data_IF_451481819213
#
_entry.id   IF_451481819213
#
_cell.length_a   1.000
_cell.length_b   1.000
_cell.length_c   1.000
_cell.angle_alpha   90.00
_cell.angle_beta   90.00
_cell.angle_gamma   90.00
#
_symmetry.space_group_name_H-M   'P 1'
#
loop_
_entity.id
_entity.type
_entity.pdbx_description
1 polymer ?
#
# COMPACT_ATOMS: atom_id res chain seq x y z
N UNK A 1 44.46 -19.51 38.50
CA UNK A 1 42.90 -20.00 38.24
C UNK A 1 42.50 -18.40 38.25
N UNK A 2 42.38 -17.99 36.68
CA UNK A 2 42.14 -16.13 36.65
C UNK A 2 40.80 -16.88 35.92
N UNK A 3 39.57 -16.05 36.93
CA UNK A 3 38.53 -16.30 36.86
C UNK A 3 38.29 -14.33 35.87
N UNK A 4 37.98 -14.15 34.65
CA UNK A 4 37.53 -13.37 33.99
C UNK A 4 36.13 -13.12 33.74
N UNK A 5 35.25 -12.23 34.84
CA UNK A 5 34.48 -11.73 34.46
C UNK A 5 34.19 -10.83 33.16
N UNK A 6 33.51 -11.21 31.71
CA UNK A 6 33.28 -10.33 31.08
C UNK A 6 31.83 -10.24 30.96
N UNK A 7 30.95 -9.33 31.03
CA UNK A 7 29.86 -8.94 30.77
C UNK A 7 29.62 -9.27 29.63
N UNK A 8 28.05 -9.94 29.30
CA UNK A 8 27.18 -10.02 28.58
C UNK A 8 26.36 -9.03 28.20
N UNK A 9 26.52 -7.80 27.50
CA UNK A 9 25.59 -6.92 27.31
C UNK A 9 24.16 -7.20 26.65
N UNK A 10 22.97 -7.78 27.09
CA UNK A 10 21.75 -8.43 26.48
C UNK A 10 21.54 -7.32 25.63
N UNK A 11 21.89 -7.39 24.32
CA UNK A 11 21.43 -6.90 22.95
C UNK A 11 19.80 -7.35 23.16
N UNK A 12 18.97 -6.58 23.64
CA UNK A 12 17.54 -6.57 23.36
C UNK A 12 17.41 -6.47 22.16
N UNK A 13 17.14 -7.12 20.94
CA UNK A 13 16.68 -6.92 19.35
C UNK A 13 15.16 -7.11 19.60
N UNK A 14 14.73 -5.86 19.82
CA UNK A 14 13.48 -5.63 19.52
C UNK A 14 12.95 -5.84 18.32
N UNK A 15 12.69 -7.52 17.79
CA UNK A 15 11.80 -8.02 16.50
C UNK A 15 10.18 -7.88 16.77
N UNK A 16 10.14 -6.57 16.41
CA UNK A 16 8.81 -6.64 16.28
C UNK A 16 8.16 -7.42 15.24
N UNK A 17 8.47 -8.82 15.62
CA UNK A 17 7.84 -9.63 14.68
C UNK A 17 6.14 -9.02 14.76
N UNK A 18 6.07 -8.14 13.48
CA UNK A 18 4.59 -7.51 12.19
C UNK A 18 4.47 -8.93 12.09
N UNK A 19 3.65 -9.75 12.67
CA UNK A 19 2.43 -10.68 12.08
C UNK A 19 1.34 -9.90 11.19
N UNK A 20 1.98 -8.69 9.98
CA UNK A 20 0.77 -8.84 9.29
C UNK A 20 -0.02 -9.89 9.26
N UNK A 21 -1.20 -10.72 10.06
CA UNK A 21 -2.35 -11.34 9.60
C UNK A 21 -2.58 -10.53 8.49
N UNK A 22 -1.75 -11.50 7.27
CA UNK A 22 -2.00 -10.81 5.66
C UNK A 22 -3.95 -11.41 5.39
N UNK A 23 -4.44 -10.32 5.63
CA UNK A 23 -6.05 -10.72 5.72
C UNK A 23 -5.93 -10.65 4.15
N UNK A 24 -5.64 -11.81 3.53
CA UNK A 24 -6.05 -11.93 2.10
C UNK A 24 -7.97 -12.07 1.97
N UNK A 25 -8.30 -11.37 1.36
CA UNK A 25 -9.45 -11.16 1.56
C UNK A 25 -10.32 -11.94 0.72
N UNK A 26 -10.90 -13.24 1.32
CA UNK A 26 -10.89 -14.22 0.81
C UNK A 26 -11.68 -14.40 -0.40
N UNK A 27 -11.87 -13.75 -1.34
CA UNK A 27 -11.95 -13.55 -2.60
C UNK A 27 -10.42 -13.18 -3.33
N UNK A 28 -9.54 -13.16 -3.06
CA UNK A 28 -8.19 -13.12 -3.61
C UNK A 28 -7.62 -14.87 -3.63
N UNK A 29 -8.22 -16.10 -3.10
CA UNK A 29 -8.04 -17.31 -3.16
C UNK A 29 -8.80 -18.15 -3.74
N UNK A 30 -9.79 -17.68 -4.26
CA UNK A 30 -10.70 -18.09 -5.79
C UNK A 30 -10.64 -17.64 -7.43
N UNK A 31 -9.97 -16.29 -7.12
CA UNK A 31 -9.65 -16.27 -8.28
C UNK A 31 -8.16 -16.73 -8.74
N UNK A 32 -8.15 -16.89 -10.73
CA UNK A 32 -7.39 -16.72 -11.22
C UNK A 32 -6.07 -16.64 -11.14
N UNK A 33 -6.14 -14.94 -11.06
CA UNK A 33 -4.96 -14.11 -10.71
C UNK A 33 -5.82 -13.01 -10.32
N UNK A 34 -4.85 -12.66 -8.65
CA UNK A 34 -5.26 -11.42 -8.21
C UNK A 34 -4.63 -9.99 -7.82
N UNK A 35 -4.93 -9.40 -7.14
CA UNK A 35 -3.90 -8.25 -6.86
C UNK A 35 -3.69 -8.23 -4.92
N UNK A 36 -3.03 -7.96 -4.31
CA UNK A 36 -2.55 -7.81 -3.00
C UNK A 36 -1.95 -6.77 -2.74
N UNK A 37 -2.53 -5.98 -1.02
CA UNK A 37 -1.50 -4.60 -0.72
C UNK A 37 -1.28 -5.75 0.74
N UNK A 38 -0.32 -5.17 1.10
CA UNK A 38 0.04 -5.39 2.73
C UNK A 38 -0.90 -5.02 3.89
N UNK A 39 -1.39 -3.91 3.51
CA UNK A 39 -2.46 -3.51 4.79
C UNK A 39 -3.72 -3.14 4.44
N UNK A 40 -4.78 -3.13 4.90
CA UNK A 40 -5.74 -2.44 4.72
C UNK A 40 -6.13 -0.57 5.10
N UNK A 41 -5.13 0.10 5.49
CA UNK A 41 -5.01 1.61 5.51
C UNK A 41 -3.45 1.76 5.13
N UNK A 42 -3.60 2.85 4.32
CA UNK A 42 -2.19 3.61 4.17
C UNK A 42 -3.09 5.01 4.72
N UNK A 43 -1.40 5.67 5.07
CA UNK A 43 -1.41 7.16 5.01
C UNK A 43 -1.36 8.02 3.81
N UNK A 44 -1.54 9.15 3.57
CA UNK A 44 -0.77 9.93 2.80
C UNK A 44 0.22 10.62 2.73
N UNK A 45 1.33 10.26 1.80
CA UNK A 45 2.46 10.38 1.65
C UNK A 45 3.73 8.69 2.19
N UNK A 46 2.55 7.87 2.07
CA UNK A 46 3.13 6.58 2.11
C UNK A 46 3.47 5.75 1.13
N UNK A 47 4.60 5.11 0.95
CA UNK A 47 5.18 4.13 -0.33
C UNK A 47 4.45 2.83 0.09
N UNK A 48 3.73 2.22 -1.00
CA UNK A 48 3.53 0.90 -0.96
C UNK A 48 3.16 -0.03 -1.97
N UNK A 49 3.40 -1.49 -2.15
CA UNK A 49 3.61 -2.52 -3.09
C UNK A 49 2.12 -2.85 -3.12
N UNK A 50 2.07 -3.09 -4.68
CA UNK A 50 0.92 -3.82 -4.76
C UNK A 50 1.39 -4.79 -5.73
N UNK A 51 1.39 -6.48 -5.12
CA UNK A 51 1.74 -7.63 -5.76
C UNK A 51 0.36 -8.12 -6.72
N UNK A 52 0.56 -8.94 -8.02
CA UNK A 52 -0.16 -8.90 -8.72
C UNK A 52 0.45 -10.70 -9.01
N UNK A 53 -0.40 -11.60 -8.69
CA UNK A 53 -0.04 -12.79 -8.99
C UNK A 53 -1.34 -14.09 -8.98
N UNK A 54 -0.64 -15.18 -9.54
CA UNK A 54 -1.71 -16.12 -9.50
C UNK A 54 -1.74 -17.24 -8.22
N UNK A 55 -3.13 -17.22 -7.56
CA UNK A 55 -3.02 -17.58 -6.02
C UNK A 55 -2.95 -19.02 -6.30
N UNK A 56 -3.35 -19.60 -7.78
CA UNK A 56 -2.66 -21.44 -7.91
C UNK A 56 -2.17 -21.78 -9.53
N UNK A 57 -1.33 -22.58 -9.59
CA UNK A 57 -1.18 -22.48 -11.00
C UNK A 57 -1.84 -22.35 -11.69
N UNK A 58 -1.61 -21.83 -12.37
CA UNK A 58 -3.00 -21.73 -13.80
C UNK A 58 -2.02 -21.77 -15.55
N UNK A 59 -2.73 -22.61 -15.93
CA UNK A 59 -2.19 -23.22 -17.55
C UNK A 59 -3.15 -23.17 -18.04
N UNK A 60 -3.90 -22.14 -18.23
CA UNK A 60 -4.92 -22.47 -19.28
C UNK A 60 -5.41 -20.92 -20.89
N UNK A 61 -4.13 -20.25 -20.49
CA UNK A 61 -4.18 -19.25 -21.91
C UNK A 61 -2.52 -19.28 -22.23
N UNK A 62 -2.53 -19.57 -23.80
CA UNK A 62 -1.33 -18.48 -24.11
C UNK A 62 -1.11 -17.16 -24.72
N UNK A 63 -2.29 -16.21 -24.87
CA UNK A 63 -2.27 -15.25 -24.67
C UNK A 63 -3.09 -14.61 -23.62
N UNK A 64 -2.60 -13.35 -22.96
CA UNK A 64 -3.39 -12.67 -22.30
C UNK A 64 -2.78 -10.92 -22.24
N UNK A 65 -4.12 -10.23 -22.18
CA UNK A 65 -3.91 -9.18 -22.60
C UNK A 65 -4.69 -8.42 -21.11
N UNK A 66 -4.27 -7.68 -20.13
CA UNK A 66 -4.91 -7.64 -19.05
C UNK A 66 -4.25 -5.70 -18.45
N UNK A 67 -5.49 -5.36 -17.56
CA UNK A 67 -5.20 -3.91 -17.05
C UNK A 67 -5.19 -3.63 -15.66
N UNK A 68 -4.33 -3.13 -15.15
CA UNK A 68 -4.80 -2.74 -13.60
C UNK A 68 -5.02 -0.96 -13.50
N UNK A 69 -5.78 -0.26 -13.31
CA UNK A 69 -6.52 0.62 -13.31
C UNK A 69 -6.13 1.08 -11.57
N UNK A 70 -6.14 2.68 -11.52
CA UNK A 70 -6.29 3.33 -10.23
C UNK A 70 -6.29 4.31 -10.31
N UNK A 71 -6.46 4.87 -8.96
CA UNK A 71 -7.07 6.46 -9.18
C UNK A 71 -5.90 7.39 -9.16
N UNK A 72 -5.75 8.25 -10.41
CA UNK A 72 -4.38 9.14 -10.05
C UNK A 72 -4.97 10.50 -9.08
N UNK A 73 -5.99 10.49 -9.16
CA UNK A 73 -6.13 11.86 -7.77
C UNK A 73 -5.27 11.06 -6.47
N UNK A 74 -5.54 10.23 -5.78
CA UNK A 74 -4.78 9.43 -4.95
C UNK A 74 -3.21 8.77 -5.27
N UNK A 75 -3.22 7.88 -6.17
CA UNK A 75 -2.00 7.24 -6.23
C UNK A 75 -0.88 7.91 -7.79
N UNK A 76 0.20 7.84 -7.08
CA UNK A 76 1.45 8.06 -8.39
C UNK A 76 2.05 6.53 -8.59
N UNK A 77 2.57 6.49 -9.74
CA UNK A 77 3.88 4.82 -9.96
C UNK A 77 4.57 5.83 -9.59
N UNK A 78 5.49 4.71 -8.48
CA UNK A 78 7.23 4.85 -8.35
C UNK A 78 7.42 3.83 -8.94
N UNK A 79 7.17 2.74 -9.40
CA UNK A 79 8.04 1.56 -9.65
C UNK A 79 6.84 0.73 -10.25
N UNK A 80 6.98 0.28 -11.33
CA UNK A 80 6.64 -1.29 -11.56
C UNK A 80 7.87 -2.22 -12.02
N UNK A 81 8.16 -3.84 -11.53
CA UNK A 81 8.68 -4.72 -11.87
C UNK A 81 8.11 -6.19 -12.08
N UNK A 82 8.33 -6.46 -12.89
CA UNK A 82 8.13 -7.95 -13.71
C UNK A 82 8.30 -9.06 -12.57
N UNK A 83 7.37 -9.70 -12.44
CA UNK A 83 7.30 -11.13 -11.78
C UNK A 83 8.54 -12.11 -12.22
N UNK A 84 9.12 -12.86 -11.00
CA UNK A 84 9.71 -14.26 -11.03
C UNK A 84 9.11 -14.99 -12.00
N UNK A 85 7.71 -15.38 -11.40
CA UNK A 85 6.61 -15.65 -11.96
C UNK A 85 6.43 -16.21 -13.42
N UNK A 86 6.25 -14.75 -13.91
CA UNK A 86 6.18 -14.55 -14.90
C UNK A 86 7.33 -14.37 -15.78
N UNK A 87 8.60 -14.03 -15.45
CA UNK A 87 9.97 -14.54 -16.42
C UNK A 87 9.88 -16.40 -16.31
N UNK A 88 9.39 -16.89 -15.13
CA UNK A 88 9.47 -18.14 -15.45
C UNK A 88 8.19 -19.04 -16.72
N UNK A 89 7.42 -18.08 -16.56
CA UNK A 89 6.11 -18.78 -17.57
C UNK A 89 6.38 -18.84 -19.00
N UNK A 90 7.51 -17.34 -19.13
CA UNK A 90 7.95 -17.07 -20.26
C UNK A 90 9.06 -17.87 -21.08
N UNK A 91 10.20 -18.20 -19.95
CA UNK A 91 11.22 -19.11 -19.92
C UNK A 91 10.46 -20.10 -20.63
N UNK A 92 9.38 -20.81 -20.36
CA UNK A 92 9.22 -22.23 -20.75
C UNK A 92 7.74 -22.11 -22.12
N UNK A 93 7.92 -21.00 -22.67
CA UNK A 93 7.64 -20.46 -24.21
C UNK A 93 8.01 -21.33 -25.28
N UNK A 94 7.28 -21.86 -26.10
CA UNK A 94 7.60 -23.01 -27.00
C UNK A 94 7.33 -21.98 -28.42
N UNK A 95 8.23 -21.91 -29.48
CA UNK A 95 7.95 -21.13 -30.84
C UNK A 95 7.76 -19.99 -30.88
N UNK A 96 8.42 -18.77 -29.93
CA UNK A 96 8.72 -17.59 -29.47
C UNK A 96 7.43 -17.07 -28.76
N UNK A 97 7.76 -16.20 -28.12
CA UNK A 97 6.83 -15.19 -27.20
C UNK A 97 7.07 -13.87 -27.48
N UNK A 98 5.67 -13.37 -26.75
CA UNK A 98 6.00 -11.62 -27.02
C UNK A 98 5.02 -11.13 -25.75
N UNK A 99 5.75 -10.41 -25.00
CA UNK A 99 5.66 -9.59 -23.87
C UNK A 99 5.67 -7.95 -23.71
N UNK A 100 4.66 -7.44 -23.66
CA UNK A 100 4.86 -5.95 -23.44
C UNK A 100 3.81 -5.62 -21.98
N UNK A 101 4.52 -4.45 -21.24
CA UNK A 101 4.25 -3.59 -19.97
C UNK A 101 3.95 -2.23 -20.45
N UNK A 102 3.03 -1.39 -19.73
CA UNK A 102 3.35 -0.03 -20.28
C UNK A 102 2.39 0.46 -19.34
N UNK A 103 2.84 1.62 -18.62
CA UNK A 103 2.58 2.25 -17.44
C UNK A 103 2.75 3.77 -17.74
N UNK A 104 2.82 4.15 -18.59
CA UNK A 104 3.19 5.25 -18.90
C UNK A 104 1.42 6.07 -19.75
N UNK A 105 0.64 5.93 -19.32
CA UNK A 105 -0.67 6.23 -19.15
C UNK A 105 -0.96 6.35 -18.65
N UNK A 106 -1.66 7.58 -17.62
CA UNK A 106 -1.99 7.80 -16.11
C UNK A 106 -3.24 6.72 -15.40
N UNK A 107 -3.41 6.59 -14.69
CA UNK A 107 -4.13 5.71 -14.06
C UNK A 107 -4.41 4.02 -14.31
N UNK A 108 -3.50 3.91 -15.28
CA UNK A 108 -3.32 2.18 -15.69
C UNK A 108 -1.58 1.51 -16.00
N UNK A 109 -2.02 0.43 -15.77
CA UNK A 109 -0.49 -0.64 -16.21
C UNK A 109 -1.47 -1.29 -17.08
N UNK A 110 -0.66 -1.65 -18.10
CA UNK A 110 -1.06 -2.69 -19.40
C UNK A 110 0.21 -4.00 -19.37
N UNK A 111 -0.49 -4.91 -19.39
CA UNK A 111 0.42 -6.51 -19.99
C UNK A 111 -0.56 -6.69 -21.14
N UNK A 112 0.56 -7.30 -22.12
CA UNK A 112 -0.03 -8.04 -23.29
C UNK A 112 1.36 -9.10 -23.61
N UNK A 113 0.53 -10.00 -23.44
CA UNK A 113 1.45 -11.59 -24.22
C UNK A 113 1.04 -12.96 -24.40
N UNK A 114 1.66 -13.32 -25.20
CA UNK A 114 1.11 -14.32 -26.58
C UNK A 114 2.30 -15.07 -26.44
N UNK A 115 2.14 -16.39 -26.83
CA UNK A 115 3.13 -17.24 -27.01
C UNK A 115 2.32 -18.88 -27.89
N UNK A 116 3.29 -19.72 -28.29
CA UNK A 116 2.79 -21.09 -28.78
C UNK A 116 2.17 -22.08 -28.20
N UNK A 117 2.46 -22.17 -26.77
CA UNK A 117 1.60 -22.95 -25.70
C UNK A 117 1.12 -22.06 -24.98
N UNK A 118 0.10 -22.56 -23.91
CA UNK A 118 -0.49 -22.11 -22.40
C UNK A 118 0.93 -21.79 -21.57
N UNK A 119 1.02 -20.83 -21.20
CA UNK A 119 1.79 -20.25 -20.18
C UNK A 119 1.03 -20.85 -19.04
N UNK A 120 2.54 -21.66 -18.17
CA UNK A 120 2.70 -22.09 -16.82
C UNK A 120 2.58 -21.08 -15.35
N UNK A 121 1.56 -20.08 -15.26
CA UNK A 121 2.17 -19.39 -13.83
C UNK A 121 1.77 -19.91 -13.09
N UNK A 122 2.68 -19.44 -11.75
CA UNK A 122 2.47 -19.64 -10.23
C UNK A 122 3.24 -18.46 -9.71
N UNK A 123 2.33 -17.78 -8.63
CA UNK A 123 2.88 -17.07 -7.86
C UNK A 123 3.03 -15.28 -8.73
N UNK A 124 4.15 -15.02 -8.33
CA UNK A 124 4.09 -13.12 -8.53
C UNK A 124 4.13 -13.03 -10.33
N UNK A 125 3.57 -12.53 -10.63
CA UNK A 125 3.15 -11.76 -12.27
C UNK A 125 3.69 -10.37 -12.19
N UNK A 126 3.58 -9.50 -11.02
CA UNK A 126 3.90 -7.92 -10.78
C UNK A 126 4.11 -7.14 -9.34
N UNK A 127 4.93 -6.71 -9.40
CA UNK A 127 5.04 -5.96 -8.53
C UNK A 127 4.69 -4.29 -9.12
N UNK A 128 4.29 -3.50 -8.01
CA UNK A 128 3.87 -2.05 -8.49
C UNK A 128 4.18 -1.28 -7.14
N UNK A 129 5.02 -0.26 -6.85
CA UNK A 129 5.49 0.30 -5.83
C UNK A 129 4.35 1.88 -6.37
N UNK A 130 3.69 2.49 -5.28
CA UNK A 130 2.30 3.14 -5.05
C UNK A 130 3.25 4.25 -4.36
N UNK A 131 2.93 5.32 -4.51
CA UNK A 131 2.86 6.54 -3.68
C UNK A 131 1.84 7.03 -3.41
N UNK A 132 1.12 7.07 -1.81
CA UNK A 132 -0.17 7.87 -2.11
C UNK A 132 0.52 9.41 -1.58
N UNK A 133 -0.25 9.84 -2.77
CA UNK A 133 -0.31 11.35 -2.76
C UNK A 133 -0.56 12.14 -1.79
N UNK A 134 0.27 13.14 -1.42
CA UNK A 134 -0.10 14.06 0.04
C UNK A 134 -1.31 14.93 0.07
N UNK A 135 -2.19 14.93 -1.19
CA UNK A 135 -3.28 15.79 -0.69
C UNK A 135 -4.59 14.50 -0.96
N UNK A 136 -4.32 13.63 -1.28
CA UNK A 136 -5.32 12.41 -1.75
C UNK A 136 -6.38 12.26 -0.69
N UNK A 137 -7.53 12.49 -1.17
CA UNK A 137 -8.56 12.06 -0.03
C UNK A 137 -9.05 11.11 0.52
N UNK A 138 -9.25 11.06 2.19
CA UNK A 138 -9.75 9.89 2.53
C UNK A 138 -10.36 9.38 2.38
N UNK A 139 -10.54 7.88 2.32
CA UNK A 139 -11.56 6.96 2.17
C UNK A 139 -11.07 5.81 0.95
N UNK A 140 -12.06 4.94 1.04
CA UNK A 140 -11.38 3.58 -0.18
C UNK A 140 -10.96 4.22 -1.38
N UNK A 141 -9.94 3.19 -1.52
CA UNK A 141 -9.53 3.19 -2.99
C UNK A 141 -9.20 1.46 -3.46
N UNK A 142 -9.07 1.90 -4.77
CA UNK A 142 -9.53 0.78 -5.43
C UNK A 142 -8.04 0.26 -6.74
N UNK A 143 -7.74 -0.80 -6.79
CA UNK A 143 -6.80 -1.58 -7.72
C UNK A 143 -7.81 -2.14 -8.46
N UNK A 144 -8.12 -1.91 -9.67
CA UNK A 144 -8.81 -3.21 -10.32
C UNK A 144 -7.99 -3.37 -11.69
N UNK A 145 -8.51 -5.23 -11.01
CA UNK A 145 -7.43 -6.11 -12.53
C UNK A 145 -9.00 -6.26 -13.25
N UNK A 146 -8.44 -5.97 -14.73
CA UNK A 146 -9.30 -6.21 -15.43
C UNK A 146 -8.54 -7.60 -16.61
N UNK A 147 -9.12 -8.59 -16.77
CA UNK A 147 -8.66 -9.39 -18.00
C UNK A 147 -9.52 -8.83 -19.55
N UNK A 148 -8.79 -8.22 -20.52
CA UNK A 148 -9.46 -7.63 -21.84
C UNK A 148 -9.63 -8.50 -22.87
N UNK A 149 -8.21 -9.35 -22.92
CA UNK A 149 -8.26 -10.22 -23.69
C UNK A 149 -7.48 -11.42 -23.13
N UNK A 150 -8.40 -13.02 -23.38
CA UNK A 150 -8.01 -13.79 -23.24
C UNK A 150 -8.01 -15.26 -24.00
N UNK A 151 -6.83 -15.96 -24.95
CA UNK A 151 -6.88 -17.44 -25.60
C UNK A 151 -5.96 -18.17 -25.26
N UNK A 152 -6.90 -19.66 -25.41
CA UNK A 152 -5.68 -20.73 -25.14
C UNK A 152 -4.93 -21.07 -26.35
N UNK A 153 -4.06 -22.38 -26.43
CA UNK A 153 -3.33 -22.42 -27.50
C UNK A 153 -4.28 -23.30 -28.50
N UNK A 154 -5.11 -23.13 -28.46
CA UNK A 154 -6.43 -23.91 -29.33
C UNK A 154 -7.33 -22.75 -29.89
N UNK A 155 -6.51 -21.50 -29.76
CA UNK A 155 -7.29 -20.31 -29.62
C UNK A 155 -8.71 -20.40 -29.67
N UNK A 156 -8.99 -20.63 -28.22
CA UNK A 156 -10.40 -20.54 -28.12
C UNK A 156 -10.47 -19.97 -27.19
N UNK A 157 -11.57 -18.66 -26.95
CA UNK A 157 -11.44 -17.31 -26.27
C UNK A 157 -12.18 -18.02 -24.63
N UNK A 158 -11.11 -17.13 -24.17
CA UNK A 158 -11.25 -17.45 -22.57
C UNK A 158 -11.36 -16.34 -21.84
N UNK A 159 -11.63 -15.42 -22.29
CA UNK A 159 -11.57 -14.20 -21.77
C UNK A 159 -12.68 -14.08 -20.44
N UNK A 160 -13.46 -14.41 -20.44
CA UNK A 160 -15.14 -14.25 -19.83
C UNK A 160 -14.96 -15.65 -18.50
N UNK A 161 -13.90 -16.48 -18.95
CA UNK A 161 -13.77 -17.52 -18.24
C UNK A 161 -12.59 -17.12 -17.11
N UNK A 162 -11.35 -16.24 -16.84
CA UNK A 162 -10.15 -15.84 -16.21
C UNK A 162 -10.61 -15.06 -15.43
N UNK A 163 -11.01 -15.66 -13.92
CA UNK A 163 -11.00 -14.74 -12.99
C UNK A 163 -10.34 -14.14 -12.63
N UNK A 164 -10.52 -12.71 -12.06
CA UNK A 164 -9.36 -11.78 -11.43
C UNK A 164 -9.97 -11.03 -10.06
N UNK A 165 -9.34 -10.81 -9.29
CA UNK A 165 -9.95 -10.14 -7.77
C UNK A 165 -9.01 -8.50 -7.38
N UNK A 166 -9.56 -7.74 -7.33
CA UNK A 166 -9.33 -6.59 -7.28
C UNK A 166 -9.02 -6.37 -5.47
N UNK A 167 -8.07 -4.98 -5.65
CA UNK A 167 -7.84 -4.79 -3.85
C UNK A 167 -8.28 -3.39 -3.68
N UNK A 168 -8.90 -3.69 -2.40
CA UNK A 168 -9.47 -2.40 -1.76
C UNK A 168 -8.90 -1.97 -0.50
N UNK A 169 -8.41 -0.77 -0.36
CA UNK A 169 -8.15 -0.44 1.38
C UNK A 169 -8.25 1.17 1.51
N UNK A 170 -8.33 1.48 2.91
CA UNK A 170 -8.83 3.04 2.90
C UNK A 170 -7.31 3.98 2.62
N UNK A 171 -7.61 5.37 2.23
CA UNK A 171 -6.35 6.20 2.53
C UNK A 171 -6.62 7.01 3.48
N UNK A 172 -5.93 7.07 4.77
CA UNK A 172 -5.76 7.92 5.55
C UNK A 172 -5.23 9.37 5.56
N UNK A 173 -6.00 10.47 5.54
CA UNK A 173 -5.31 11.82 5.89
C UNK A 173 -4.29 11.79 6.68
N UNK A 174 -3.18 12.40 6.61
CA UNK A 174 -1.93 12.82 7.02
C UNK A 174 -2.59 13.84 7.66
N UNK A 175 -3.10 13.74 9.11
CA UNK A 175 -3.40 15.04 9.65
C UNK A 175 -2.76 16.15 9.79
N UNK A 176 -1.13 15.72 10.32
CA UNK A 176 -0.27 16.97 10.30
C UNK A 176 -0.12 18.07 9.36
N UNK A 177 -0.81 17.80 8.21
CA UNK A 177 -0.91 19.18 7.11
C UNK A 177 -2.10 19.80 7.39
N UNK A 178 -2.75 19.54 8.43
CA UNK A 178 -3.86 20.33 8.48
C UNK A 178 -3.43 21.14 10.29
N UNK A 179 -2.76 20.38 10.66
CA UNK A 179 -1.84 21.09 11.98
C UNK A 179 -0.96 22.03 11.84
N UNK A 180 -1.45 23.50 12.70
CA UNK A 180 -0.59 24.28 13.23
C UNK A 180 0.46 23.44 14.06
N UNK A 181 1.28 23.92 14.65
CA UNK A 181 2.47 23.75 15.49
C UNK A 181 3.55 24.47 15.29
N UNK A 182 3.63 24.71 16.93
CA UNK A 182 4.52 25.62 17.35
C UNK A 182 5.95 24.69 18.29
N UNK A 183 6.80 25.45 18.34
CA UNK A 183 8.16 24.33 18.90
C UNK A 183 8.00 25.05 20.17
N UNK A 184 8.06 23.93 21.49
CA UNK A 184 8.16 24.42 22.74
C UNK A 184 9.07 25.29 23.35
N UNK A 185 9.21 25.91 24.33
CA UNK A 185 10.18 26.89 24.96
C UNK A 185 11.77 25.93 25.24
N UNK A 186 11.49 24.85 25.43
CA UNK A 186 12.53 23.90 25.84
C UNK A 186 13.25 23.60 24.41
N UNK A 187 12.76 23.77 23.04
CA UNK A 187 13.01 23.86 22.04
C UNK A 187 13.09 21.84 21.78
N UNK A 188 12.50 20.82 22.15
CA UNK A 188 12.65 19.80 22.66
C UNK A 188 11.15 18.91 21.97
N UNK A 189 9.92 19.72 21.64
CA UNK A 189 9.27 19.13 21.18
C UNK A 189 7.68 20.23 20.51
N UNK A 190 7.14 19.36 19.85
CA UNK A 190 5.53 20.44 19.20
C UNK A 190 4.77 20.34 20.20
N UNK A 191 3.66 21.48 20.10
CA UNK A 191 2.36 22.00 20.53
C UNK A 191 1.68 22.05 19.49
N UNK A 192 0.57 21.03 19.37
CA UNK A 192 -0.58 21.44 18.49
C UNK A 192 -1.20 22.84 18.86
N UNK A 193 -1.58 23.88 18.01
CA UNK A 193 -2.22 24.92 18.52
C UNK A 193 -3.49 25.27 17.23
N UNK A 194 -3.56 24.76 16.57
CA UNK A 194 -4.57 24.74 15.65
C UNK A 194 -5.21 23.17 14.74
N UNK A 195 -5.93 23.16 14.55
CA UNK A 195 -6.70 22.37 13.47
C UNK A 195 -7.42 22.95 12.10
N UNK A 196 -7.27 22.80 10.89
CA UNK A 196 -7.44 23.71 9.92
C UNK A 196 -8.42 23.35 9.00
N UNK A 197 -8.82 21.44 9.41
CA UNK A 197 -9.86 21.24 8.73
C UNK A 197 -11.32 21.03 9.27
N UNK A 198 -12.54 21.05 8.18
CA UNK A 198 -13.76 21.62 8.47
C UNK A 198 -14.29 20.19 8.27
N UNK A 199 -13.83 19.36 7.55
CA UNK A 199 -14.51 18.19 6.55
C UNK A 199 -14.66 16.72 7.56
N UNK A 200 -13.17 16.26 7.98
CA UNK A 200 -13.37 14.85 8.57
C UNK A 200 -13.56 14.89 10.13
N UNK A 201 -14.21 13.71 10.35
CA UNK A 201 -14.68 13.26 11.68
C UNK A 201 -13.60 12.17 12.20
N UNK A 202 -12.53 12.48 11.92
CA UNK A 202 -11.13 11.36 12.37
C UNK A 202 -9.55 12.09 11.94
N UNK A 203 -9.13 12.53 13.14
CA UNK A 203 -8.13 13.01 13.22
C UNK A 203 -6.54 12.19 13.93
N UNK A 204 -5.94 11.83 13.88
CA UNK A 204 -4.58 11.35 14.10
C UNK A 204 -3.55 12.05 14.49
N UNK A 205 -3.38 12.87 15.44
CA UNK A 205 -1.93 13.37 15.73
C UNK A 205 -0.89 12.65 15.68
N UNK A 206 0.41 12.72 15.16
CA UNK A 206 1.35 11.68 14.96
C UNK A 206 1.97 11.83 15.96
N UNK A 207 3.01 10.71 16.10
CA UNK A 207 3.90 11.42 17.45
C UNK A 207 5.17 12.11 17.36
N UNK A 208 5.23 12.43 16.30
CA UNK A 208 6.72 13.45 15.70
C UNK A 208 6.43 14.18 14.56
N UNK A 209 6.79 15.45 14.67
CA UNK A 209 6.78 16.44 13.66
C UNK A 209 8.06 16.75 13.56
N UNK A 210 9.09 16.47 12.15
CA UNK A 210 10.10 16.93 11.78
C UNK A 210 11.25 16.49 13.29
N UNK A 211 10.77 15.50 13.19
CA UNK A 211 12.05 14.80 14.13
C UNK A 211 11.73 14.41 15.94
N UNK A 212 11.25 15.28 15.89
CA UNK A 212 10.78 15.67 17.58
C UNK A 212 9.15 15.11 17.94
N UNK A 213 8.90 14.90 19.31
CA UNK A 213 7.98 14.27 19.39
C UNK A 213 6.87 15.77 19.88
N UNK A 214 5.14 15.50 19.38
CA UNK A 214 4.60 16.25 20.23
C UNK A 214 4.07 15.78 21.31
N UNK A 215 4.02 17.23 22.17
CA UNK A 215 4.12 16.97 23.77
C UNK A 215 3.16 17.70 24.55
N UNK A 216 2.70 18.55 23.29
CA UNK A 216 1.42 19.43 23.64
C UNK A 216 -0.09 19.70 22.68
N UNK A 217 -1.39 20.32 23.65
CA UNK A 217 -2.39 20.78 22.64
C UNK A 217 -2.59 21.94 23.43
N UNK A 218 -2.35 23.01 22.65
CA UNK A 218 -3.20 24.62 23.80
C UNK A 218 -4.89 24.36 23.71
N UNK A 219 -5.18 24.85 24.54
CA UNK A 219 -6.03 25.58 24.77
C UNK A 219 -7.10 26.34 23.68
N UNK A 220 -8.14 25.71 23.16
CA UNK A 220 -8.28 25.57 22.07
C UNK A 220 -8.14 25.11 20.47
N UNK A 221 -7.36 24.27 20.12
CA UNK A 221 -6.50 23.97 18.75
C UNK A 221 -7.56 23.27 17.94
N UNK A 222 -8.81 22.65 18.91
CA UNK A 222 -9.80 22.37 17.98
C UNK A 222 -11.15 22.91 18.10
N UNK A 223 -11.21 24.16 18.55
CA UNK A 223 -12.13 24.85 18.90
C UNK A 223 -12.80 24.86 17.45
N UNK A 224 -14.44 24.70 17.62
CA UNK A 224 -15.21 24.87 16.27
C UNK A 224 -15.23 23.54 15.29
N UNK A 225 -14.35 22.55 15.61
CA UNK A 225 -14.63 21.41 14.66
C UNK A 225 -15.42 20.01 15.52
N UNK A 226 -16.70 20.14 15.45
CA UNK A 226 -18.09 19.87 15.62
C UNK A 226 -18.02 18.23 14.97
N UNK A 227 -17.47 18.29 14.18
CA UNK A 227 -17.16 17.37 12.98
C UNK A 227 -16.25 16.15 13.55
N UNK A 228 -15.46 16.37 14.05
CA UNK A 228 -14.44 15.24 14.89
C UNK A 228 -15.35 14.17 15.43
N UNK A 229 -15.29 13.18 15.31
CA UNK A 229 -15.80 12.23 16.13
C UNK A 229 -14.41 10.88 16.84
N UNK A 230 -13.78 11.33 16.13
CA UNK A 230 -12.14 10.13 16.42
C UNK A 230 -11.12 11.29 16.42
N UNK A 231 -10.52 10.93 18.10
CA UNK A 231 -9.08 11.82 17.82
C UNK A 231 -8.06 10.49 18.07
N UNK A 232 -7.06 10.79 18.09
CA UNK A 232 -5.87 9.43 17.92
C UNK A 232 -4.98 10.67 18.56
N UNK A 233 -4.99 10.07 20.12
CA UNK A 233 -3.63 11.77 20.70
C UNK A 233 -2.00 10.73 20.45
N UNK A 234 -0.75 11.56 20.49
CA UNK A 234 0.61 11.44 20.29
C UNK A 234 1.02 10.40 21.81
N UNK A 235 1.45 9.38 21.81
CA UNK A 235 2.31 8.70 22.59
C UNK A 235 2.65 9.46 23.69
N UNK A 236 3.69 10.22 23.39
CA UNK A 236 4.74 11.45 24.40
C UNK A 236 4.05 12.57 24.52
N UNK A 237 2.89 12.71 24.64
CA UNK A 237 1.73 13.75 24.84
C UNK A 237 1.62 14.19 26.55
N UNK A 238 2.45 15.24 26.99
CA UNK A 238 2.22 15.15 28.19
C UNK A 238 1.03 16.60 28.51
N UNK A 239 0.54 16.98 27.90
CA UNK A 239 -0.57 18.47 28.33
C UNK A 239 -1.23 18.55 27.16
N UNK A 240 -2.97 18.67 27.28
CA UNK A 240 -3.93 19.75 26.56
C UNK A 240 -4.28 20.86 27.49
N UNK A 241 -4.67 21.63 27.28
CA UNK A 241 -4.54 23.50 27.11
C UNK A 241 -3.82 23.91 27.97
N UNK A 242 -2.83 23.69 28.85
CA UNK A 242 -1.91 24.53 29.57
C UNK A 242 -0.46 23.51 29.96
N UNK A 243 0.13 23.90 29.94
CA UNK A 243 2.17 23.68 29.80
C UNK A 243 2.23 24.07 31.11
N UNK A 244 1.66 22.88 31.98
CA UNK A 244 2.18 22.60 33.42
C UNK A 244 3.68 23.14 34.12
#
# INVERSE_FOLDING_TARGET
>A
MKGIMRKIVAVVAVIALALCVINVAPYAAAADIAVRVGKTTYMQDDEFTAEIYFPKSYNKVAALDMSLSYDTTKLEIVKVTPGKGLRKARDKQVNGEVFSENHNIAGKVNWCLSGGNNYEFSNDFAQITFKVKPLAEHGSCDLKLKINNAYNSGFVDMTDKVTASNATFTILRNTVNDLTLKLNKEGNGYIVTDYLCMTYDTVNIPDEYKGLPIVGIEYAAFMNHAEIKNLTLPSRLQYIGRES
#
